data_IF_703374938840
#
_entry.id   IF_703374938840
#
_cell.length_a   1.000
_cell.length_b   1.000
_cell.length_c   1.000
_cell.angle_alpha   90.00
_cell.angle_beta   90.00
_cell.angle_gamma   90.00
#
_symmetry.space_group_name_H-M   'P 1'
#
loop_
_entity.id
_entity.type
_entity.pdbx_description
1 polymer ?
#
# COMPACT_ATOMS: atom_id res chain seq x y z
N UNK A 1 -12.24 33.40 3.77
CA UNK A 1 -12.37 32.42 3.56
C UNK A 1 -11.59 32.01 2.53
N UNK A 2 -10.63 31.19 2.96
CA UNK A 2 -9.49 30.35 2.45
C UNK A 2 -10.38 29.19 1.65
N UNK A 3 -9.74 29.33 -0.03
CA UNK A 3 -10.34 28.33 -0.81
C UNK A 3 -9.34 27.21 -0.27
N UNK A 4 -10.06 26.36 0.36
CA UNK A 4 -9.53 25.04 -0.03
C UNK A 4 -9.14 24.42 -1.51
N UNK A 5 -7.73 24.32 -2.00
CA UNK A 5 -7.43 24.28 -2.81
C UNK A 5 -7.76 22.59 -2.79
N UNK A 6 -8.20 21.68 -3.41
CA UNK A 6 -8.73 20.68 -3.42
C UNK A 6 -7.09 20.05 -4.66
N UNK A 7 -6.15 19.84 -4.06
CA UNK A 7 -5.32 18.96 -5.16
C UNK A 7 -6.16 18.03 -5.13
N UNK A 8 -5.63 17.44 -6.50
CA UNK A 8 -5.90 16.08 -6.85
C UNK A 8 -4.94 14.85 -5.94
N UNK A 9 -6.01 14.24 -5.33
CA UNK A 9 -5.55 13.48 -4.62
C UNK A 9 -4.34 12.42 -5.48
N UNK A 10 -3.14 12.69 -4.89
CA UNK A 10 -2.12 11.84 -5.86
C UNK A 10 -2.53 10.03 -5.30
N UNK A 11 -3.63 9.37 -6.14
CA UNK A 11 -3.74 7.93 -5.93
C UNK A 11 -1.89 7.42 -5.19
N UNK A 12 -1.45 7.12 -4.64
CA UNK A 12 -0.19 7.08 -4.37
C UNK A 12 -0.59 5.36 -4.93
N UNK A 13 -1.04 4.86 -5.71
CA UNK A 13 -0.62 3.34 -5.40
C UNK A 13 0.30 2.98 -6.62
N UNK A 14 2.00 3.57 -6.14
CA UNK A 14 2.39 2.78 -7.02
C UNK A 14 3.07 1.24 -7.45
N UNK A 15 2.15 0.81 -7.52
CA UNK A 15 2.17 -0.48 -8.44
C UNK A 15 2.99 -0.78 -9.75
N UNK A 16 4.12 -1.35 -9.57
CA UNK A 16 5.08 -1.72 -11.00
C UNK A 16 6.69 -0.59 -11.12
N UNK A 17 6.70 0.44 -10.12
CA UNK A 17 7.54 1.28 -9.72
C UNK A 17 8.64 0.38 -8.62
N UNK A 18 8.63 -0.64 -8.63
CA UNK A 18 9.27 -1.31 -7.35
C UNK A 18 9.81 -0.57 -6.03
N UNK A 19 8.35 -0.03 -5.59
CA UNK A 19 8.58 0.57 -4.43
C UNK A 19 7.58 -0.90 -3.81
N UNK A 20 8.08 -0.84 -2.57
CA UNK A 20 7.55 -2.34 -1.71
C UNK A 20 6.21 -1.99 -1.37
N UNK A 21 5.71 -0.76 -0.68
CA UNK A 21 5.32 -0.47 -0.12
C UNK A 21 4.06 0.91 -0.78
N UNK A 22 2.86 -0.25 -1.67
CA UNK A 22 2.26 0.80 -3.10
C UNK A 22 1.00 1.28 -2.26
N UNK A 23 0.79 1.42 -0.78
CA UNK A 23 0.06 2.29 -0.18
C UNK A 23 0.30 3.74 0.35
N UNK A 24 -0.67 4.33 0.97
CA UNK A 24 -0.30 5.99 1.79
C UNK A 24 0.37 5.64 3.03
N UNK A 25 1.11 4.72 3.36
CA UNK A 25 1.74 4.56 4.50
C UNK A 25 2.73 5.65 5.08
N UNK A 26 3.23 6.43 5.92
CA UNK A 26 4.46 7.32 6.19
C UNK A 26 4.10 8.45 5.01
N UNK A 27 2.90 8.55 3.93
CA UNK A 27 2.88 9.89 3.03
C UNK A 27 2.02 10.28 3.25
N UNK A 28 0.55 10.17 3.47
CA UNK A 28 -0.23 11.01 4.19
C UNK A 28 -0.88 10.80 5.14
N UNK A 29 -0.33 9.62 5.82
CA UNK A 29 -0.87 9.80 7.30
C UNK A 29 0.13 8.64 8.28
N UNK A 30 0.62 9.09 9.81
CA UNK A 30 0.76 8.28 10.37
C UNK A 30 -0.08 7.79 11.53
N UNK A 31 0.48 6.77 12.82
CA UNK A 31 -0.41 6.59 13.44
C UNK A 31 0.84 6.78 14.79
N UNK A 32 0.09 7.54 15.67
CA UNK A 32 0.74 7.75 17.18
C UNK A 32 0.16 6.92 18.35
N UNK A 33 0.99 6.29 19.41
CA UNK A 33 0.38 5.18 20.15
C UNK A 33 0.53 5.89 21.39
N UNK A 34 -0.12 5.39 22.66
CA UNK A 34 -0.26 6.21 23.75
C UNK A 34 0.98 6.77 24.40
N UNK A 35 2.01 5.90 24.30
CA UNK A 35 3.12 5.67 24.64
C UNK A 35 4.14 6.30 24.00
N UNK A 36 3.88 7.42 22.74
CA UNK A 36 4.73 7.90 21.96
C UNK A 36 5.36 7.40 20.99
N UNK A 37 5.17 6.71 20.35
CA UNK A 37 5.47 5.99 19.52
C UNK A 37 5.08 6.44 18.06
N UNK A 38 5.50 6.96 17.40
CA UNK A 38 5.31 7.34 15.66
C UNK A 38 5.25 6.22 14.74
N UNK A 39 4.23 5.71 14.13
CA UNK A 39 4.39 4.70 13.50
C UNK A 39 4.17 4.78 11.92
N UNK A 40 4.14 3.83 10.88
CA UNK A 40 3.72 4.39 9.69
C UNK A 40 1.95 4.27 9.34
N UNK A 41 1.75 3.28 10.27
CA UNK A 41 0.49 3.06 10.09
C UNK A 41 0.14 1.98 11.75
N UNK A 42 -1.33 1.88 11.46
CA UNK A 42 -1.90 0.97 12.62
C UNK A 42 -1.26 -0.30 12.87
N UNK A 43 -0.82 -0.86 11.96
CA UNK A 43 0.13 -2.34 11.42
C UNK A 43 1.04 -2.22 11.22
N UNK A 44 1.72 -1.11 10.66
CA UNK A 44 3.41 -0.89 10.85
C UNK A 44 4.10 -1.13 12.12
N UNK A 45 3.83 -1.97 13.36
CA UNK A 45 4.03 -1.53 14.64
C UNK A 45 5.47 -2.49 14.33
N UNK A 46 6.54 -2.55 13.63
CA UNK A 46 7.74 -3.18 13.50
C UNK A 46 8.79 -1.88 13.54
N UNK A 47 8.62 -1.08 12.84
CA UNK A 47 9.01 0.13 12.86
C UNK A 47 8.32 1.61 13.26
N UNK A 48 9.19 2.01 14.25
CA UNK A 48 8.54 3.07 15.91
C UNK A 48 10.00 3.84 15.38
N UNK A 49 9.63 5.15 15.75
CA UNK A 49 9.70 6.55 15.87
C UNK A 49 9.43 7.10 17.63
N UNK A 50 10.96 7.18 18.15
CA UNK A 50 10.47 7.86 19.77
C UNK A 50 9.96 9.12 20.17
N UNK A 51 9.13 9.72 19.64
CA UNK A 51 8.75 11.13 19.98
C UNK A 51 9.28 11.96 21.32
N UNK A 52 9.16 10.92 22.21
CA UNK A 52 10.44 11.53 23.74
C UNK A 52 11.63 11.65 22.87
N UNK A 53 12.55 11.61 21.90
CA UNK A 53 13.60 11.43 22.07
C UNK A 53 13.82 12.22 20.74
N UNK A 54 12.90 12.59 20.26
CA UNK A 54 13.45 13.46 18.72
C UNK A 54 11.95 14.10 18.47
N UNK A 55 12.04 15.05 17.32
CA UNK A 55 10.62 15.75 16.77
C UNK A 55 9.63 15.03 15.83
N UNK A 56 8.69 15.76 16.20
CA UNK A 56 7.71 15.04 14.85
C UNK A 56 7.94 14.66 13.07
N UNK A 57 8.93 15.83 13.06
CA UNK A 57 9.76 16.15 11.59
C UNK A 57 10.65 15.09 11.50
N UNK A 58 11.56 15.14 12.49
CA UNK A 58 12.71 13.87 12.62
C UNK A 58 11.95 12.32 12.17
N UNK A 59 10.58 12.06 13.50
CA UNK A 59 10.04 11.05 13.16
C UNK A 59 9.33 10.69 11.22
N UNK A 60 8.64 11.62 11.12
CA UNK A 60 8.15 11.78 9.93
C UNK A 60 9.48 10.98 8.69
N UNK A 61 10.41 12.16 8.64
CA UNK A 61 11.98 11.82 7.90
C UNK A 61 12.02 9.80 8.13
N UNK A 62 12.17 9.53 9.11
CA UNK A 62 12.05 8.34 9.55
C UNK A 62 11.49 7.10 8.53
N UNK A 63 10.35 7.80 9.16
CA UNK A 63 9.37 6.72 8.72
C UNK A 63 8.93 6.63 6.88
N UNK A 64 8.96 7.96 6.44
CA UNK A 64 9.56 8.09 4.56
C UNK A 64 10.62 7.46 4.49
N UNK A 65 11.99 7.30 4.99
CA UNK A 65 12.80 6.47 4.49
C UNK A 65 12.33 5.06 4.53
N UNK A 66 12.49 4.46 5.78
CA UNK A 66 11.15 3.10 5.92
C UNK A 66 10.51 2.31 5.15
N UNK A 67 9.12 3.43 4.83
CA UNK A 67 8.54 2.88 3.87
C UNK A 67 8.08 4.16 2.66
N UNK A 68 8.20 5.01 2.63
CA UNK A 68 8.02 5.95 1.13
C UNK A 68 9.05 5.24 0.06
N UNK A 69 10.21 5.45 0.34
CA UNK A 69 11.27 4.99 -0.53
C UNK A 69 11.65 4.36 -0.21
N UNK A 70 11.33 2.88 0.24
CA UNK A 70 11.54 1.34 0.35
C UNK A 70 11.22 0.84 -0.96
N UNK A 71 12.45 0.11 -1.58
CA UNK A 71 12.21 -0.20 -2.74
C UNK A 71 12.27 -2.29 -2.57
N UNK A 72 11.36 -2.91 -3.36
CA UNK A 72 11.55 -4.19 -3.29
C UNK A 72 12.38 -4.60 -4.16
N UNK A 73 13.03 -6.32 -3.14
CA UNK A 73 14.18 -6.96 -4.23
C UNK A 73 13.36 -7.02 -5.67
N UNK A 74 14.34 -7.37 -6.73
CA UNK A 74 14.19 -7.44 -8.15
C UNK A 74 13.16 -8.99 -8.29
N UNK A 75 13.44 -10.11 -7.30
CA UNK A 75 12.81 -10.80 -7.64
C UNK A 75 11.18 -11.13 -6.49
N UNK A 76 11.27 -10.06 -6.42
CA UNK A 76 9.73 -9.94 -5.69
C UNK A 76 8.36 -10.10 -6.25
N UNK A 77 7.39 -10.57 -6.08
CA UNK A 77 6.26 -11.94 -6.80
C UNK A 77 5.77 -10.72 -7.36
N UNK A 78 5.03 -9.76 -6.56
CA UNK A 78 4.12 -8.57 -7.08
C UNK A 78 4.46 -7.40 -7.92
N UNK A 79 6.24 -7.54 -8.11
CA UNK A 79 6.40 -6.48 -9.27
C UNK A 79 6.45 -6.66 -10.72
N UNK A 80 6.31 -8.43 -11.32
CA UNK A 80 5.38 -8.31 -12.29
C UNK A 80 3.91 -9.35 -12.77
N UNK A 81 3.08 -8.99 -11.20
CA UNK A 81 1.91 -9.50 -11.40
C UNK A 81 1.01 -8.79 -12.12
N UNK A 82 0.13 -9.83 -12.69
CA UNK A 82 -0.91 -9.09 -13.78
C UNK A 82 -1.98 -9.00 -13.19
N UNK A 83 -2.05 -9.21 -12.08
CA UNK A 83 -3.00 -9.14 -10.71
C UNK A 83 -3.36 -7.98 -10.00
N UNK A 84 -2.07 -7.37 -10.45
CA UNK A 84 -1.85 -6.32 -8.85
C UNK A 84 -2.72 -5.42 -9.15
N UNK A 85 -3.82 -4.61 -10.05
CA UNK A 85 -4.41 -3.71 -10.12
C UNK A 85 -5.37 -4.03 -9.51
N UNK A 86 -6.03 -5.26 -9.35
CA UNK A 86 -6.91 -5.85 -8.61
C UNK A 86 -6.56 -6.23 -6.64
N UNK A 87 -5.58 -6.13 -6.70
CA UNK A 87 -4.77 -6.56 -5.64
C UNK A 87 -4.65 -5.52 -4.60
N UNK A 88 -5.14 -5.47 -3.39
CA UNK A 88 -5.13 -4.89 -2.11
C UNK A 88 -4.33 -5.63 -1.04
N UNK A 89 -3.22 -6.49 -1.49
CA UNK A 89 -2.06 -6.71 -0.33
C UNK A 89 -1.55 -5.71 0.39
N UNK A 90 -1.69 -6.14 1.76
CA UNK A 90 -0.85 -5.12 2.57
C UNK A 90 0.70 -5.84 3.46
N UNK A 91 1.81 -5.01 2.41
CA UNK A 91 2.75 -5.78 3.01
C UNK A 91 3.45 -5.99 4.88
N UNK A 92 2.55 -4.36 5.30
CA UNK A 92 2.76 -4.92 6.80
C UNK A 92 2.38 -6.06 7.66
N UNK A 93 0.69 -6.59 6.67
CA UNK A 93 0.36 -7.91 7.10
C UNK A 93 1.25 -9.04 7.03
N UNK A 94 2.29 -9.58 5.47
CA UNK A 94 2.84 -10.02 5.53
C UNK A 94 4.16 -9.91 6.50
N UNK A 95 4.70 -8.95 6.71
CA UNK A 95 5.48 -8.56 7.95
C UNK A 95 5.36 -8.96 9.24
N UNK A 96 4.00 -9.13 9.51
CA UNK A 96 3.22 -9.62 10.82
C UNK A 96 3.11 -10.95 11.07
N UNK A 97 2.83 -11.60 10.05
CA UNK A 97 2.45 -13.30 9.56
C UNK A 97 3.89 -14.06 9.62
N UNK A 98 4.45 -13.04 8.66
CA UNK A 98 5.37 -14.00 8.37
C UNK A 98 7.47 -13.59 8.80
N UNK A 99 7.05 -12.47 9.01
CA UNK A 99 8.34 -12.16 9.44
C UNK A 99 9.48 -11.59 8.73
N UNK A 100 8.25 -11.24 7.32
CA UNK A 100 9.02 -10.90 5.50
C UNK A 100 8.02 -10.15 5.37
N UNK A 101 8.33 -8.88 4.51
CA UNK A 101 7.49 -8.07 3.74
C UNK A 101 7.38 -8.55 2.48
N UNK A 102 7.89 -9.10 2.04
CA UNK A 102 8.37 -9.91 0.81
C UNK A 102 7.80 -11.38 0.77
N UNK A 103 7.00 -11.81 1.64
CA UNK A 103 6.48 -13.37 1.48
C UNK A 103 5.01 -13.21 1.80
N UNK A 104 4.82 -13.25 0.33
CA UNK A 104 3.54 -12.94 -0.31
C UNK A 104 2.33 -13.72 -0.03
N UNK A 105 1.67 -13.33 0.74
CA UNK A 105 0.01 -14.58 1.16
C UNK A 105 -0.41 -14.46 0.17
N UNK A 106 -0.90 -16.11 0.08
CA UNK A 106 -1.38 -16.34 -1.65
C UNK A 106 -2.98 -16.24 -1.40
N UNK A 107 -3.49 -15.66 -0.16
CA UNK A 107 -4.87 -15.15 -0.12
C UNK A 107 -5.57 -13.89 -0.87
N UNK A 108 -4.14 -12.81 -1.09
CA UNK A 108 -4.08 -11.54 -1.54
C UNK A 108 -4.34 -12.30 -2.77
N UNK A 109 -3.59 -13.14 -3.05
CA UNK A 109 -3.59 -13.72 -4.42
C UNK A 109 -4.91 -14.13 -5.10
N UNK A 110 -5.42 -15.21 -4.33
CA UNK A 110 -6.94 -15.63 -4.72
C UNK A 110 -7.34 -14.30 -5.01
N UNK A 111 -7.61 -13.62 -3.86
CA UNK A 111 -9.38 -12.44 -4.12
C UNK A 111 -8.70 -11.07 -5.32
N UNK A 112 -7.27 -11.11 -5.79
CA UNK A 112 -7.06 -10.32 -7.00
C UNK A 112 -7.78 -11.15 -8.01
N UNK A 113 -7.34 -12.57 -8.46
CA UNK A 113 -8.05 -13.54 -9.46
C UNK A 113 -9.04 -12.70 -9.25
N UNK A 114 -10.20 -13.65 -8.01
CA UNK A 114 -11.72 -13.63 -8.25
C UNK A 114 -11.87 -12.14 -8.88
N UNK A 115 -11.54 -10.97 -8.10
CA UNK A 115 -12.05 -9.45 -8.27
C UNK A 115 -11.24 -9.33 -10.18
N UNK A 116 -10.25 -9.97 -10.49
CA UNK A 116 -10.31 -9.66 -11.87
C UNK A 116 -11.08 -10.09 -12.81
N UNK A 117 -11.51 -11.65 -12.92
CA UNK A 117 -12.80 -12.42 -13.27
C UNK A 117 -13.61 -12.09 -13.06
N UNK A 118 -14.68 -11.49 -12.01
CA UNK A 118 -15.41 -10.57 -12.03
C UNK A 118 -15.82 -9.26 -12.91
N UNK A 119 -15.17 -8.38 -12.76
CA UNK A 119 -14.90 -7.55 -13.22
C UNK A 119 -15.04 -7.60 -14.85
N UNK A 120 -13.98 -8.64 -15.35
CA UNK A 120 -13.98 -8.58 -16.89
C UNK A 120 -14.91 -9.61 -17.28
N UNK A 121 -15.88 -10.33 -16.60
CA UNK A 121 -16.94 -10.75 -17.09
C UNK A 121 -18.20 -9.88 -16.83
N UNK A 122 -18.07 -9.02 -15.84
CA UNK A 122 -18.97 -7.64 -15.86
C UNK A 122 -19.01 -6.52 -17.22
N UNK A 123 -17.63 -6.04 -17.56
CA UNK A 123 -17.52 -5.84 -18.64
C UNK A 123 -17.78 -6.32 -19.96
N UNK A 124 -17.35 -7.89 -20.04
CA UNK A 124 -18.01 -8.47 -21.31
C UNK A 124 -19.34 -8.52 -21.38
N UNK A 125 -20.64 -8.64 -20.42
CA UNK A 125 -22.15 -8.26 -20.37
C UNK A 125 -22.10 -7.52 -20.98
N UNK A 126 -21.61 -6.10 -20.42
CA UNK A 126 -22.21 -4.72 -20.39
C UNK A 126 -21.85 -4.76 -22.25
N UNK A 127 -20.75 -5.13 -22.86
CA UNK A 127 -20.05 -4.60 -23.81
C UNK A 127 -21.48 -5.63 -25.11
N UNK A 128 -22.02 -6.58 -24.31
CA UNK A 128 -22.37 -7.58 -25.22
C UNK A 128 -23.85 -6.82 -25.54
N UNK A 129 -24.54 -6.53 -23.88
CA UNK A 129 -25.79 -5.76 -23.95
C UNK A 129 -25.75 -4.51 -25.06
N UNK A 130 -24.64 -3.77 -25.10
CA UNK A 130 -24.65 -2.26 -26.02
C UNK A 130 -24.76 -3.08 -27.22
N UNK A 131 -24.02 -4.02 -27.86
CA UNK A 131 -23.70 -4.80 -29.44
C UNK A 131 -22.33 -4.29 -29.39
N UNK A 132 -21.55 -3.85 -28.60
CA UNK A 132 -19.90 -3.86 -29.16
C UNK A 132 -19.05 -4.84 -29.19
N UNK A 133 -19.47 -6.39 -29.17
CA UNK A 133 -19.04 -7.39 -28.97
C UNK A 133 -19.78 -8.50 -30.34
#
# INVERSE_FOLDING_TARGET
TGEIELRPQRTIQRFGEGYLYPCSIANQHVFITSDLKMQGCVRASYRKFDLRKGSFDEGWEYLQKEFVDKKSTPNYKCNSCENIRFCEHCVANFMLAYGDEEQVDPFFCRVAELRRNFVEDEIKKEWLAQGRL
#
